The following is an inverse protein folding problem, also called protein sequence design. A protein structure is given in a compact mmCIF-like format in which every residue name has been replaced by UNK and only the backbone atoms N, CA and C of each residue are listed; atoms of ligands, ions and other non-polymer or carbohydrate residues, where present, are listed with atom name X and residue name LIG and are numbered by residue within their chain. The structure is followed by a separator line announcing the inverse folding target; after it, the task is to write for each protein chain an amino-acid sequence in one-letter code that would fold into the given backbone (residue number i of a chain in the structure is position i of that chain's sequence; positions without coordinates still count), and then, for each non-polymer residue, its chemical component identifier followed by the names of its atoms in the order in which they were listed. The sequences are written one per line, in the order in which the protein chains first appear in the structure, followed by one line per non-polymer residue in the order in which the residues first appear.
data_IF_601089506913
#
_entry.id   IF_601089506913
#
_cell.length_a   1.000
_cell.length_b   1.000
_cell.length_c   1.000
_cell.angle_alpha   90.00
_cell.angle_beta   90.00
_cell.angle_gamma   90.00
#
_symmetry.space_group_name_H-M   'P 1'
#
loop_
_entity.id
_entity.type
_entity.pdbx_description
1 polymer ?
#
# COMPACT_ATOMS: atom_id res chain seq x y z
N UNK A 1 9.50 20.55 11.45
CA UNK A 1 8.99 19.10 10.64
C UNK A 1 9.94 18.41 9.92
N UNK A 2 11.00 19.07 9.37
CA UNK A 2 12.04 18.05 8.74
C UNK A 2 12.56 16.49 9.22
N UNK A 3 12.22 16.23 10.41
CA UNK A 3 12.94 15.13 11.49
C UNK A 3 11.69 13.82 10.95
N UNK A 4 10.53 14.23 10.64
CA UNK A 4 9.60 12.88 10.85
C UNK A 4 9.40 12.30 9.09
N UNK A 5 9.36 13.23 8.17
CA UNK A 5 9.58 12.86 7.67
C UNK A 5 10.63 11.49 6.19
N UNK A 6 11.87 12.33 7.06
CA UNK A 6 13.40 10.49 6.77
C UNK A 6 12.29 9.80 7.47
N UNK A 7 11.91 9.56 8.58
CA UNK A 7 11.42 8.69 9.62
C UNK A 7 10.81 7.62 8.51
N UNK A 8 9.88 8.59 8.29
CA UNK A 8 8.60 7.73 7.39
C UNK A 8 9.08 6.66 6.05
N UNK A 9 10.20 7.58 5.49
CA UNK A 9 10.37 7.48 4.23
C UNK A 9 11.20 6.26 4.57
N UNK A 10 12.27 5.83 5.56
CA UNK A 10 12.88 4.91 5.88
C UNK A 10 12.52 3.80 6.08
N UNK A 11 10.99 3.81 7.21
CA UNK A 11 9.85 3.00 7.15
C UNK A 11 9.55 2.04 5.91
N UNK A 12 9.37 3.26 5.08
CA UNK A 12 8.12 2.56 3.86
C UNK A 12 9.41 2.06 2.85
N UNK A 13 10.36 2.53 2.78
CA UNK A 13 11.65 1.76 2.27
C UNK A 13 11.83 0.01 2.48
N UNK A 14 11.89 -0.60 3.70
CA UNK A 14 11.50 -1.71 4.17
C UNK A 14 9.89 -2.47 3.53
N UNK A 15 9.61 -1.92 3.52
CA UNK A 15 8.34 -2.49 2.42
C UNK A 15 8.79 -2.98 1.02
N UNK A 16 9.43 -2.51 0.10
CA UNK A 16 9.77 -2.45 -1.11
C UNK A 16 10.33 -3.77 -1.27
N UNK A 17 9.92 -4.61 -2.52
CA UNK A 17 10.11 -6.14 -2.77
C UNK A 17 9.29 -6.68 -1.65
N UNK A 18 8.68 -6.77 -0.56
CA UNK A 18 7.95 -7.45 0.56
C UNK A 18 6.40 -7.73 -0.58
N UNK A 19 5.76 -9.08 0.01
CA UNK A 19 4.45 -8.73 -0.44
C UNK A 19 3.52 -8.86 0.75
N UNK A 20 2.59 -8.48 1.02
CA UNK A 20 2.25 -7.26 1.99
C UNK A 20 0.72 -8.15 2.12
N UNK A 21 -0.21 -8.29 2.44
CA UNK A 21 -1.61 -8.59 2.87
C UNK A 21 -2.24 -7.31 2.89
N UNK A 22 -3.19 -6.56 1.82
CA UNK A 22 -3.89 -5.30 1.43
C UNK A 22 -5.46 -5.61 1.47
N UNK A 23 -6.30 -4.79 2.10
CA UNK A 23 -7.50 -4.78 2.19
C UNK A 23 -8.10 -3.94 1.53
N UNK A 24 -8.68 -4.28 0.50
CA UNK A 24 -9.27 -3.30 -0.96
C UNK A 24 -10.28 -2.53 0.16
N UNK A 25 -10.21 -1.21 -0.20
CA UNK A 25 -10.93 -0.06 0.63
C UNK A 25 -12.02 0.56 -0.39
N UNK A 26 -11.45 0.41 -1.61
CA UNK A 26 -11.82 0.99 -3.20
C UNK A 26 -11.52 0.23 -3.88
N UNK A 27 -12.56 -0.74 -4.41
CA UNK A 27 -12.49 -1.36 -5.29
C UNK A 27 -13.08 -0.98 -6.78
N UNK A 28 -12.50 -1.38 -7.83
CA UNK A 28 -12.83 -1.18 -9.42
C UNK A 28 -11.86 -1.20 -10.38
N UNK A 29 -11.36 -0.29 -11.25
CA UNK A 29 -10.19 -0.40 -12.22
C UNK A 29 -8.93 -0.08 -11.48
N UNK A 30 -9.12 0.80 -10.30
CA UNK A 30 -8.23 1.29 -9.70
C UNK A 30 -7.71 1.18 -8.55
N UNK A 31 -7.84 0.15 -8.12
CA UNK A 31 -8.30 -0.54 -6.42
C UNK A 31 -7.29 -0.03 -5.87
N UNK A 32 -7.65 0.52 -4.18
CA UNK A 32 -6.53 1.06 -3.16
C UNK A 32 -7.18 0.71 -2.44
N UNK A 33 -6.03 0.30 -1.00
CA UNK A 33 -6.28 -0.51 0.12
C UNK A 33 -5.38 0.34 0.84
N UNK A 34 -5.20 -0.61 1.77
CA UNK A 34 -4.38 -0.31 3.35
C UNK A 34 -3.47 -1.76 3.44
N UNK A 35 -2.43 -1.98 4.22
CA UNK A 35 -2.28 -2.71 4.61
C UNK A 35 -2.40 -3.35 6.36
N UNK A 36 -2.64 -4.44 6.56
CA UNK A 36 -3.14 -4.44 7.85
C UNK A 36 -1.80 -4.28 9.29
N UNK A 37 -0.88 -3.22 9.19
CA UNK A 37 0.32 -3.08 9.94
C UNK A 37 0.10 -1.17 9.66
N UNK A 38 -0.89 -0.67 9.35
CA UNK A 38 -1.28 0.29 8.97
C UNK A 38 -2.34 0.76 10.20
N UNK A 39 -1.61 1.83 11.14
CA UNK A 39 -2.78 2.55 12.19
C UNK A 39 -3.84 3.83 11.07
N UNK A 40 -5.04 3.73 11.78
CA UNK A 40 -5.86 4.41 10.75
C UNK A 40 -5.57 5.95 10.68
N UNK A 41 -4.98 6.38 11.39
CA UNK A 41 -4.11 8.18 11.29
C UNK A 41 -2.52 8.15 10.98
N UNK A 42 -1.99 7.37 10.56
CA UNK A 42 -0.44 7.56 10.32
C UNK A 42 -0.10 6.93 8.90
N UNK A 43 -0.83 6.43 8.56
CA UNK A 43 -0.15 5.08 7.04
C UNK A 43 -0.39 5.43 6.09
N UNK A 44 0.03 5.11 5.17
CA UNK A 44 -0.09 5.56 3.29
C UNK A 44 -1.28 4.21 2.63
N UNK A 45 -1.28 5.08 1.94
CA UNK A 45 -2.20 4.15 0.82
C UNK A 45 -1.60 3.25 0.15
N UNK A 46 -1.95 2.26 -0.36
CA UNK A 46 -1.46 1.43 -1.34
C UNK A 46 -2.38 1.63 -2.81
N UNK A 47 -1.52 1.76 -3.30
CA UNK A 47 -2.13 1.77 -4.87
C UNK A 47 -2.09 0.73 -5.20
N UNK A 48 -2.82 0.01 -5.97
CA UNK A 48 -2.55 -1.49 -6.34
C UNK A 48 -3.15 -2.02 -8.17
N UNK A 49 -2.02 -1.83 -8.47
CA UNK A 49 -1.63 -2.24 -9.73
C UNK A 49 -2.16 -3.26 -10.37
N UNK A 50 -3.54 -3.69 -11.04
CA UNK A 50 -3.99 -5.35 -11.28
C UNK A 50 -5.13 -5.05 -12.55
N UNK A 51 -4.92 -5.64 -13.74
CA UNK A 51 -5.81 -5.92 -14.69
C UNK A 51 -7.35 -6.64 -13.95
N UNK A 52 -7.18 -6.90 -13.06
CA UNK A 52 -8.63 -7.89 -12.62
C UNK A 52 -8.92 -6.56 -11.59
N UNK A 53 -10.61 -6.67 -11.60
CA UNK A 53 -11.39 -6.17 -10.97
C UNK A 53 -10.98 -6.54 -9.53
N UNK A 54 -11.11 -5.64 -8.57
CA UNK A 54 -11.00 -5.72 -7.40
C UNK A 54 -12.17 -5.75 -6.49
N UNK A 55 -13.04 -6.14 -5.61
CA UNK A 55 -13.78 -6.31 -4.42
C UNK A 55 -13.85 -5.48 -3.34
N UNK A 56 -14.06 -4.50 -2.97
CA UNK A 56 -14.05 -3.58 -1.69
C UNK A 56 -14.51 -4.46 -0.52
N UNK A 57 -13.61 -4.99 0.11
CA UNK A 57 -13.74 -5.57 1.51
C UNK A 57 -12.98 -6.74 1.46
N UNK A 58 -12.19 -7.14 -0.06
CA UNK A 58 -11.39 -8.09 -0.32
C UNK A 58 -10.11 -7.59 0.45
N UNK A 59 -9.05 -8.83 1.17
CA UNK A 59 -7.81 -8.83 0.91
C UNK A 59 -7.03 -9.40 0.29
N UNK A 60 -6.33 -8.96 -0.55
CA UNK A 60 -5.47 -9.27 -1.45
C UNK A 60 -4.25 -9.24 -1.06
N UNK A 61 -2.90 -9.96 -1.97
CA UNK A 61 -1.67 -10.10 -1.86
C UNK A 61 -1.13 -9.16 -2.78
N UNK A 62 -0.35 -8.17 -1.99
CA UNK A 62 0.25 -7.00 -3.14
C UNK A 62 1.74 -7.13 -2.76
N UNK A 63 3.00 -7.36 -3.93
CA UNK A 63 4.39 -7.08 -4.05
C UNK A 63 4.39 -5.79 -4.00
N UNK A 64 4.92 -5.00 -3.07
CA UNK A 64 5.25 -3.53 -3.35
C UNK A 64 6.45 -3.61 -4.46
N UNK A 65 6.34 -2.47 -5.02
CA UNK A 65 7.38 -2.35 -6.42
C UNK A 65 7.97 -0.90 -6.28
N UNK A 66 7.24 -0.30 -6.03
CA UNK A 66 7.63 1.29 -5.48
C UNK A 66 7.10 1.76 -4.03
N UNK A 67 7.73 3.03 -3.88
CA UNK A 67 7.19 3.74 -3.24
C UNK A 67 7.37 5.11 -2.66
N UNK A 68 6.17 6.13 -3.05
CA UNK A 68 6.30 7.61 -3.28
C UNK A 68 6.68 8.04 -1.35
N UNK A 69 6.71 9.39 -1.35
CA UNK A 69 6.91 10.08 -0.05
C UNK A 69 5.79 9.96 0.60
N UNK A 70 4.72 9.50 0.20
CA UNK A 70 3.56 8.75 1.62
C UNK A 70 3.00 7.83 1.47
N UNK A 71 3.39 6.93 0.24
CA UNK A 71 1.86 6.00 -0.68
C UNK A 71 3.15 4.87 -0.85
N UNK A 72 2.76 3.52 -0.85
CA UNK A 72 3.13 2.34 -1.58
C UNK A 72 2.57 2.06 -3.02
N UNK A 73 3.15 1.77 -3.58
CA UNK A 73 2.12 0.74 -5.26
C UNK A 73 3.05 -0.18 -5.13
N UNK A 74 1.82 -1.24 -5.42
CA UNK A 74 2.11 -2.61 -5.45
C UNK A 74 1.66 -3.77 -6.40
N UNK A 75 1.70 -4.33 -7.06
CA UNK A 75 1.23 -5.36 -7.92
C UNK A 75 0.04 -6.65 -7.40
N UNK A 76 -0.77 -6.82 -7.86
CA UNK A 76 -1.46 -8.17 -7.13
C UNK A 76 -0.75 -9.47 -7.63
N UNK A 77 -0.30 -10.31 -7.02
CA UNK A 77 0.36 -11.46 -7.54
C UNK A 77 -1.15 -12.59 -7.38
#
# INVERSE_FOLDING_TARGET
MRKQEQISHDRLQRFLGQTLDVMVDVGGINPVGRTRYDAPEVDGVVDIRTNKRLTKGSIVKVRITDCSEHDLVGEVI
#
